data_IF_413120685699
#
_entry.id   IF_413120685699
#
_cell.length_a   1.000
_cell.length_b   1.000
_cell.length_c   1.000
_cell.angle_alpha   90.00
_cell.angle_beta   90.00
_cell.angle_gamma   90.00
#
_symmetry.space_group_name_H-M   'P 1'
#
loop_
_entity.id
_entity.type
_entity.pdbx_description
1 polymer ?
#
# COMPACT_ATOMS: atom_id res chain seq x y z
N UNK A 1 5.17 -1.96 -12.44
CA UNK A 1 6.14 -1.04 -12.25
C UNK A 1 6.31 -0.98 -11.02
N UNK A 2 7.65 -1.13 -10.04
CA UNK A 2 7.52 -0.92 -8.47
C UNK A 2 6.99 0.36 -8.49
N UNK A 3 6.28 0.43 -7.50
CA UNK A 3 5.63 1.91 -7.28
C UNK A 3 6.68 2.97 -6.07
N UNK A 4 7.34 3.92 -6.49
CA UNK A 4 8.53 4.47 -5.94
C UNK A 4 7.86 5.38 -5.43
N UNK A 5 7.28 5.83 -3.99
CA UNK A 5 6.92 7.39 -3.40
C UNK A 5 8.23 8.30 -2.70
N UNK A 6 8.03 9.63 -3.01
CA UNK A 6 9.03 9.98 -2.40
C UNK A 6 8.24 11.09 -1.30
N UNK A 7 8.87 10.48 0.31
CA UNK A 7 8.52 11.29 1.41
C UNK A 7 9.17 12.42 1.33
N UNK A 8 9.60 13.09 0.73
CA UNK A 8 10.53 14.77 1.03
C UNK A 8 11.82 14.39 1.12
N UNK A 9 12.40 13.28 2.23
CA UNK A 9 14.21 13.45 2.03
C UNK A 9 14.24 12.02 2.29
N UNK A 10 13.04 11.03 1.83
CA UNK A 10 13.26 9.60 1.42
C UNK A 10 12.74 9.21 0.48
N UNK A 11 13.21 7.94 -0.59
CA UNK A 11 11.92 7.61 -1.32
C UNK A 11 11.68 6.36 -0.77
N UNK A 12 10.36 5.63 -0.53
CA UNK A 12 9.72 4.67 -0.35
C UNK A 12 9.74 3.52 -1.51
N UNK A 13 9.73 1.94 -1.48
CA UNK A 13 9.21 1.46 -2.32
C UNK A 13 8.87 0.02 -2.09
N UNK A 14 8.26 -0.65 -2.64
CA UNK A 14 8.12 -2.38 -2.93
C UNK A 14 8.86 -2.81 -3.13
N UNK A 15 9.55 -3.54 -2.20
CA UNK A 15 10.33 -4.90 -3.74
C UNK A 15 9.92 -5.64 -3.99
N UNK A 16 9.22 -6.09 -4.84
CA UNK A 16 8.37 -6.98 -5.41
C UNK A 16 8.84 -8.31 -5.91
N UNK A 17 10.51 -8.49 -5.63
CA UNK A 17 10.74 -9.94 -5.61
C UNK A 17 10.85 -10.40 -3.85
N UNK A 18 11.35 -9.50 -3.08
CA UNK A 18 10.98 -9.58 -1.54
C UNK A 18 9.70 -9.95 -0.89
N UNK A 19 8.73 -9.25 -1.29
CA UNK A 19 7.69 -8.78 -0.61
C UNK A 19 7.60 -7.67 0.34
N UNK A 20 9.04 -7.06 0.39
CA UNK A 20 9.41 -6.12 1.94
C UNK A 20 9.04 -4.57 1.53
N UNK A 21 9.07 -3.88 1.96
CA UNK A 21 8.91 -2.55 2.36
C UNK A 21 10.81 -1.95 2.47
N UNK A 22 10.76 -0.85 1.16
CA UNK A 22 12.43 -0.55 1.38
C UNK A 22 12.59 1.22 1.40
N UNK A 23 13.41 1.83 2.10
CA UNK A 23 13.77 3.37 1.77
C UNK A 23 14.87 3.88 1.19
N UNK A 24 15.30 4.97 1.02
CA UNK A 24 16.71 5.57 0.26
C UNK A 24 16.61 6.72 0.88
N UNK A 25 18.04 7.11 1.44
CA UNK A 25 18.20 8.41 1.95
C UNK A 25 18.78 9.16 1.00
N UNK A 26 19.34 8.52 -0.37
CA UNK A 26 20.75 8.96 -0.91
C UNK A 26 19.59 8.89 -2.85
N UNK A 27 18.72 9.00 -2.88
CA UNK A 27 17.94 9.13 -4.47
C UNK A 27 17.97 7.79 -4.85
N UNK A 28 17.20 6.58 -4.29
CA UNK A 28 17.93 5.45 -4.93
C UNK A 28 19.25 4.57 -5.05
N UNK A 29 20.29 5.28 -4.84
CA UNK A 29 21.18 4.50 -5.20
C UNK A 29 21.78 3.48 -3.90
N UNK A 30 21.24 3.48 -2.68
CA UNK A 30 21.11 2.31 -1.72
C UNK A 30 19.65 2.36 -0.90
N UNK A 31 19.68 1.32 -0.74
CA UNK A 31 18.05 0.81 -0.20
C UNK A 31 18.04 -0.06 0.85
N UNK A 32 17.50 0.76 1.91
CA UNK A 32 17.43 0.00 3.89
C UNK A 32 16.16 -0.21 3.79
N UNK A 33 15.80 -1.58 4.51
CA UNK A 33 14.81 -2.43 4.53
C UNK A 33 14.19 -1.34 5.69
N UNK A 34 12.72 -0.62 5.79
CA UNK A 34 11.86 -0.13 6.22
C UNK A 34 11.24 -1.20 6.91
N UNK A 35 10.37 -2.32 6.37
CA UNK A 35 9.11 -2.92 6.88
C UNK A 35 9.43 -4.19 6.22
N UNK A 36 9.55 -5.40 6.80
CA UNK A 36 9.58 -7.07 6.33
C UNK A 36 7.86 -7.20 6.04
N UNK A 37 7.91 -8.78 5.67
CA UNK A 37 6.66 -9.32 5.72
C UNK A 37 6.46 -10.06 6.94
N UNK A 38 5.92 -9.45 8.01
CA UNK A 38 5.71 -9.25 9.59
C UNK A 38 4.14 -9.79 9.37
N UNK A 39 3.54 -9.77 10.05
CA UNK A 39 1.73 -9.74 10.91
C UNK A 39 0.79 -9.19 9.38
N UNK A 40 1.31 -8.20 8.92
CA UNK A 40 0.63 -7.15 7.75
C UNK A 40 0.67 -8.33 6.31
N UNK A 41 1.61 -9.43 6.40
CA UNK A 41 1.77 -10.12 5.29
C UNK A 41 2.61 -9.55 3.67
N UNK A 42 2.50 -10.02 2.78
CA UNK A 42 3.90 -9.67 1.29
C UNK A 42 2.87 -7.97 1.40
N UNK A 43 4.13 -7.32 0.98
CA UNK A 43 3.61 -5.94 0.50
C UNK A 43 3.60 -6.15 -1.41
N UNK A 44 2.35 -5.42 -1.39
CA UNK A 44 1.95 -5.68 -3.23
C UNK A 44 2.49 -4.42 -4.15
N UNK A 45 1.46 -3.46 -3.11
CA UNK A 45 1.57 -2.17 -3.84
C UNK A 45 1.03 -1.02 -2.86
N UNK A 46 1.64 0.31 -2.95
CA UNK A 46 1.49 1.43 -2.08
C UNK A 46 0.79 2.93 -2.55
N UNK A 47 -0.09 2.93 -1.83
CA UNK A 47 -0.88 4.98 -1.89
C UNK A 47 -0.34 5.63 -1.23
N UNK A 48 -0.05 6.77 -1.46
CA UNK A 48 -0.12 8.23 -0.60
C UNK A 48 -1.72 8.84 -0.44
N UNK A 49 -2.66 8.71 0.34
CA UNK A 49 -3.83 8.91 0.39
C UNK A 49 -3.87 10.10 1.70
N UNK A 50 -3.62 11.52 1.56
CA UNK A 50 -4.01 12.41 2.16
C UNK A 50 -2.62 12.37 2.74
N UNK A 51 -2.30 12.25 4.21
CA UNK A 51 -1.42 12.17 5.11
C UNK A 51 -0.54 11.10 5.19
N UNK A 52 -1.49 9.52 4.85
CA UNK A 52 -1.42 8.24 5.27
C UNK A 52 -0.88 7.70 4.01
N UNK A 53 0.15 6.64 4.73
CA UNK A 53 0.49 5.70 3.60
C UNK A 53 -0.46 4.59 3.90
N UNK A 54 -1.18 4.22 2.51
CA UNK A 54 -1.90 2.64 2.29
C UNK A 54 -1.34 2.11 1.53
N UNK A 55 -1.04 0.79 2.25
CA UNK A 55 -0.31 -0.81 1.84
C UNK A 55 -1.52 -1.90 1.26
N UNK A 56 -1.70 -2.17 -0.44
CA UNK A 56 -2.02 -2.99 -0.35
C UNK A 56 -0.85 -4.80 -0.48
N UNK A 57 -1.48 -5.27 0.46
CA UNK A 57 -0.84 -6.78 1.24
C UNK A 57 -1.88 -7.79 0.35
N UNK A 58 -0.81 -9.31 0.62
CA UNK A 58 -1.32 -10.57 1.02
C UNK A 58 -2.71 -10.70 1.55
N UNK A 59 -2.58 -9.65 2.38
CA UNK A 59 -3.54 -9.82 3.87
C UNK A 59 -4.80 -8.82 4.05
N UNK A 60 -5.31 -8.01 2.79
CA UNK A 60 -5.68 -6.86 3.02
C UNK A 60 -5.20 -5.35 2.89
N UNK A 61 -5.83 -4.50 2.71
CA UNK A 61 -5.49 -3.22 2.97
C UNK A 61 -5.06 -3.30 4.62
N UNK A 62 -3.93 -2.26 4.78
CA UNK A 62 -3.63 -1.76 5.53
C UNK A 62 -2.53 -0.22 5.43
N UNK A 63 -2.87 0.60 6.58
CA UNK A 63 -2.47 1.81 6.78
C UNK A 63 -1.24 2.41 7.86
N UNK A 64 0.00 3.10 7.50
CA UNK A 64 0.51 3.63 8.47
C UNK A 64 0.71 5.21 8.17
N UNK A 65 0.78 5.92 9.58
CA UNK A 65 0.69 7.39 9.75
C UNK A 65 1.81 7.81 10.11
N UNK A 66 2.81 6.79 10.04
CA UNK A 66 4.22 6.93 10.14
C UNK A 66 5.32 6.85 9.35
N UNK A 67 5.07 6.82 8.19
CA UNK A 67 6.30 6.75 6.83
C UNK A 67 6.15 5.45 6.61
N UNK A 68 5.08 4.40 7.27
CA UNK A 68 5.50 3.22 6.65
C UNK A 68 6.24 2.53 7.91
N UNK A 69 6.33 2.96 8.75
CA UNK A 69 7.39 2.19 9.77
C UNK A 69 6.45 1.30 10.93
N UNK A 70 5.22 1.59 11.09
CA UNK A 70 4.55 0.89 11.89
C UNK A 70 2.72 0.64 11.00
N UNK A 71 2.47 -0.17 10.62
CA UNK A 71 1.37 -0.88 10.44
C UNK A 71 0.21 -1.34 10.84
N UNK A 72 -1.36 -0.48 10.53
CA UNK A 72 -2.48 -0.83 11.23
C UNK A 72 -3.30 -1.40 10.18
N UNK A 73 -4.22 -2.54 10.23
CA UNK A 73 -5.33 -3.06 9.81
C UNK A 73 -6.51 -2.11 9.11
N UNK A 74 -6.31 -1.97 8.11
CA UNK A 74 -7.61 -0.93 6.99
C UNK A 74 -8.64 -1.82 6.73
N UNK A 75 -8.75 -2.53 6.08
CA UNK A 75 -9.51 -3.81 5.47
C UNK A 75 -9.21 -4.64 5.41
N UNK A 76 -9.75 -6.07 5.52
CA UNK A 76 -9.46 -7.49 5.48
C UNK A 76 -11.01 -8.07 4.99
N UNK A 77 -10.82 -8.43 3.82
CA UNK A 77 -12.38 -8.64 3.08
C UNK A 77 -11.96 -10.11 2.28
N UNK A 78 -12.82 -10.83 2.89
CA UNK A 78 -12.91 -12.46 1.57
C UNK A 78 -14.32 -12.07 0.29
N UNK A 79 -14.87 -10.69 0.34
CA UNK A 79 -16.11 -10.67 -0.42
C UNK A 79 -14.95 -9.94 -1.39
N UNK A 80 -14.38 -8.89 -1.63
CA UNK A 80 -13.16 -8.59 -2.50
C UNK A 80 -12.65 -8.78 -3.27
N UNK A 81 -12.16 -9.88 -2.92
CA UNK A 81 -10.81 -10.77 -2.86
C UNK A 81 -9.35 -10.45 -3.31
N UNK A 82 -8.51 -11.11 -3.59
CA UNK A 82 -7.19 -10.20 -3.50
C UNK A 82 -7.10 -9.06 -3.52
N UNK A 83 -6.47 -8.08 -3.46
CA UNK A 83 -5.97 -6.50 -3.60
C UNK A 83 -4.86 -6.86 -4.42
N UNK A 84 -5.00 -5.90 -5.69
CA UNK A 84 -3.21 -6.16 -6.50
C UNK A 84 -2.59 -4.68 -6.50
N UNK A 85 -3.58 -3.33 -7.04
CA UNK A 85 -2.96 -2.74 -6.50
C UNK A 85 -4.08 -1.64 -6.49
N UNK A 86 -3.50 -0.29 -5.78
CA UNK A 86 -4.37 0.88 -5.31
C UNK A 86 -4.19 2.28 -5.80
N UNK A 87 -4.92 3.15 -5.88
CA UNK A 87 -4.77 3.85 -6.63
C UNK A 87 -5.80 5.64 -6.10
N UNK A 88 -5.23 6.74 -5.89
CA UNK A 88 -6.22 8.04 -4.93
C UNK A 88 -6.31 8.57 -6.74
N UNK A 89 -7.35 8.68 -6.85
CA UNK A 89 -7.59 9.78 -7.86
C UNK A 89 -8.62 11.24 -7.45
N UNK A 90 -8.37 11.35 -6.08
CA UNK A 90 -8.65 12.52 -5.51
C UNK A 90 -9.69 12.40 -4.97
N UNK A 91 -10.93 11.52 -5.15
CA UNK A 91 -12.38 11.49 -5.56
C UNK A 91 -12.75 10.42 -4.31
N UNK A 92 -11.87 9.05 -4.74
CA UNK A 92 -12.24 7.87 -4.13
C UNK A 92 -10.73 7.27 -4.48
N UNK A 93 -10.54 5.77 -3.34
CA UNK A 93 -9.88 5.33 -3.74
C UNK A 93 -10.10 4.00 -4.80
N UNK A 94 -8.98 3.44 -5.58
CA UNK A 94 -9.94 2.24 -6.66
C UNK A 94 -8.83 1.14 -6.15
N UNK A 95 -8.94 0.35 -6.30
CA UNK A 95 -8.48 -0.89 -6.47
C UNK A 95 -8.80 -2.34 -7.17
N UNK A 96 -7.79 -2.24 -7.62
CA UNK A 96 -8.01 -3.51 -8.68
C UNK A 96 -8.01 -4.55 -7.61
N UNK A 97 -8.67 -5.54 -8.11
CA UNK A 97 -8.60 -6.73 -7.14
C UNK A 97 -8.87 -8.19 -8.01
N UNK A 98 -8.85 -9.37 -7.30
CA UNK A 98 -8.65 -10.60 -8.21
C UNK A 98 -10.37 -11.23 -8.79
N UNK A 99 -11.41 -9.79 -8.38
CA UNK A 99 -12.63 -10.16 -8.48
C UNK A 99 -13.24 -8.58 -9.10
N UNK A 100 -12.04 -8.22 -9.46
CA UNK A 100 -12.74 -6.76 -9.76
C UNK A 100 -12.48 -5.44 -9.84
N UNK A 101 -12.81 -4.65 -9.92
CA UNK A 101 -12.27 -3.27 -9.62
C UNK A 101 -13.70 -2.91 -8.70
N UNK A 102 -12.99 -2.01 -7.56
CA UNK A 102 -13.60 -1.67 -6.26
C UNK A 102 -13.03 -0.29 -6.07
N UNK A 103 -13.99 0.53 -5.73
CA UNK A 103 -13.87 1.59 -4.98
C UNK A 103 -14.38 1.90 -3.49
N UNK A 104 -13.76 2.78 -2.99
CA UNK A 104 -14.33 3.18 -1.73
C UNK A 104 -13.54 5.00 -1.84
N UNK A 105 -15.05 5.64 -1.16
CA UNK A 105 -15.20 7.00 -0.93
C UNK A 105 -14.87 7.23 0.41
N UNK A 106 -14.58 6.63 1.82
CA UNK A 106 -14.65 6.70 2.91
C UNK A 106 -13.16 6.05 3.58
N UNK A 107 -12.55 6.53 2.37
CA UNK A 107 -11.09 6.41 2.91
C UNK A 107 -10.53 5.26 3.27
N UNK A 108 -10.75 4.23 1.93
CA UNK A 108 -10.64 2.41 2.16
C UNK A 108 -10.93 2.09 3.15
N UNK A 109 -12.14 2.44 4.13
CA UNK A 109 -13.09 1.10 5.20
C UNK A 109 -13.52 0.37 4.86
N UNK A 110 -14.45 1.20 3.56
CA UNK A 110 -15.45 0.22 2.85
C UNK A 110 -15.34 -0.13 1.28
N UNK A 111 -15.47 -0.70 0.65
CA UNK A 111 -14.71 -1.11 -1.04
C UNK A 111 -16.79 -1.62 -1.17
N UNK A 112 -17.22 -1.32 -2.22
CA UNK A 112 -18.24 -1.31 -3.58
C UNK A 112 -17.63 -1.71 -4.27
N UNK A 113 -18.04 -2.62 -4.94
CA UNK A 113 -17.81 -3.28 -6.45
C UNK A 113 -18.13 -2.02 -7.48
N UNK A 114 -17.40 -1.64 -8.24
CA UNK A 114 -17.71 -0.65 -9.97
C UNK A 114 -18.01 -1.23 -10.90
#
# INVERSE_FOLDING_TARGET
MPKMLNLGKELLRVNDVKGILEFSENGGKTWNQRCGATFNGVFKDLEIHKNELLAVTTKGVYVSENQGRTWNQRYVSNICGEFEVLQDNGVELLAQTSKGLYCSTNNGKIWNRR
#
